data_IF_985642436961
#
_entry.id   IF_985642436961
#
_cell.length_a   1.000
_cell.length_b   1.000
_cell.length_c   1.000
_cell.angle_alpha   90.00
_cell.angle_beta   90.00
_cell.angle_gamma   90.00
#
_symmetry.space_group_name_H-M   'P 1'
#
loop_
_entity.id
_entity.type
_entity.pdbx_description
1 polymer ?
#
# COMPACT_ATOMS: atom_id res chain seq x y z
N UNK A 1 33.09 15.94 24.43
CA UNK A 1 32.55 14.99 23.78
C UNK A 1 31.13 15.05 24.56
N UNK A 2 30.27 15.64 23.93
CA UNK A 2 28.88 14.97 24.17
C UNK A 2 27.76 15.78 22.98
N UNK A 3 28.39 16.12 21.71
CA UNK A 3 27.94 16.64 20.95
C UNK A 3 27.20 15.11 19.70
N UNK A 4 27.96 13.43 19.71
CA UNK A 4 27.44 12.80 19.40
C UNK A 4 26.18 12.17 19.74
N UNK A 5 25.41 12.23 20.80
CA UNK A 5 24.61 11.28 21.88
C UNK A 5 23.15 12.24 20.89
N UNK A 6 23.26 13.76 20.09
CA UNK A 6 21.74 14.21 19.88
C UNK A 6 21.66 13.65 18.49
N UNK A 7 22.75 13.43 17.62
CA UNK A 7 22.57 13.03 16.27
C UNK A 7 22.27 11.61 15.88
N UNK A 8 22.72 10.76 17.18
CA UNK A 8 22.23 9.15 17.32
C UNK A 8 20.86 9.29 17.58
N UNK A 9 20.38 10.30 18.67
CA UNK A 9 18.91 10.29 19.02
C UNK A 9 17.63 10.82 17.82
N UNK A 10 18.40 11.59 16.63
CA UNK A 10 17.80 12.19 15.54
C UNK A 10 17.62 10.92 14.38
N UNK A 11 18.83 10.54 14.58
CA UNK A 11 18.86 8.86 13.65
C UNK A 11 17.96 8.29 13.99
N UNK A 12 17.94 7.98 15.19
CA UNK A 12 16.84 6.66 15.74
C UNK A 12 15.36 7.57 16.23
N UNK A 13 14.96 8.68 16.12
CA UNK A 13 14.04 9.27 15.52
C UNK A 13 13.67 9.05 14.35
N UNK A 14 14.47 9.16 12.98
CA UNK A 14 14.14 9.15 12.31
C UNK A 14 14.25 7.68 11.59
N UNK A 15 14.81 6.90 12.05
CA UNK A 15 14.61 4.89 12.12
C UNK A 15 13.14 5.19 12.41
N UNK A 16 12.73 5.32 13.55
CA UNK A 16 11.75 4.86 14.42
C UNK A 16 10.68 5.18 14.18
N UNK A 17 10.53 6.74 13.29
CA UNK A 17 9.69 7.62 12.44
C UNK A 17 9.63 6.59 11.17
N UNK A 18 10.36 5.93 10.44
CA UNK A 18 9.91 4.94 8.96
C UNK A 18 9.65 3.63 9.82
N UNK A 19 9.76 3.14 10.77
CA UNK A 19 9.30 2.04 11.29
C UNK A 19 7.83 2.13 12.15
N UNK A 20 7.31 3.20 12.74
CA UNK A 20 5.83 3.59 13.49
C UNK A 20 4.66 3.95 11.92
N UNK A 21 5.25 4.04 10.64
CA UNK A 21 4.23 3.95 10.06
C UNK A 21 4.39 2.29 9.53
N UNK A 22 5.15 1.32 9.85
CA UNK A 22 4.74 0.16 9.22
C UNK A 22 3.59 -0.45 10.53
N UNK A 23 2.05 -0.67 10.23
CA UNK A 23 1.56 -1.26 10.13
C UNK A 23 1.94 -2.77 10.24
N UNK A 24 0.92 -3.71 11.15
CA UNK A 24 1.36 -5.27 11.05
C UNK A 24 1.99 -5.57 9.40
N UNK A 25 2.80 -5.60 9.29
CA UNK A 25 3.14 -5.55 7.96
C UNK A 25 2.49 -6.57 7.02
N UNK A 26 1.86 -6.08 6.19
CA UNK A 26 0.53 -7.25 5.21
C UNK A 26 1.64 -7.42 4.43
N UNK A 27 1.28 -8.99 4.04
CA UNK A 27 2.33 -9.86 3.29
C UNK A 27 2.42 -9.45 1.91
N UNK A 28 0.68 -8.77 0.97
CA UNK A 28 0.82 -7.86 -0.32
C UNK A 28 1.89 -7.06 -0.18
N UNK A 29 1.77 -6.12 0.97
CA UNK A 29 2.96 -5.12 0.61
C UNK A 29 4.24 -5.06 0.85
N UNK A 30 4.60 -6.27 1.55
CA UNK A 30 6.21 -6.56 1.36
C UNK A 30 6.44 -7.24 0.24
N UNK A 31 5.80 -8.05 -0.32
CA UNK A 31 5.73 -8.43 -1.98
C UNK A 31 6.08 -7.27 -2.79
N UNK A 32 5.32 -6.12 -2.75
CA UNK A 32 5.60 -5.01 -3.61
C UNK A 32 6.73 -4.08 -3.50
N UNK A 33 7.00 -4.44 -1.84
CA UNK A 33 8.13 -3.45 -1.14
C UNK A 33 9.33 -3.89 -1.66
N UNK A 34 9.57 -4.75 -2.00
CA UNK A 34 10.37 -5.57 -2.60
C UNK A 34 10.80 -5.39 -4.28
N UNK A 35 10.25 -4.95 -4.86
CA UNK A 35 10.17 -4.66 -6.31
C UNK A 35 11.19 -3.19 -6.20
N UNK A 36 12.39 -3.03 -6.86
CA UNK A 36 12.93 -1.60 -6.91
C UNK A 36 12.84 -0.91 -7.77
N UNK A 37 11.45 -0.96 -8.45
CA UNK A 37 10.85 -0.10 -9.76
C UNK A 37 10.12 1.08 -8.47
N UNK A 38 9.30 0.13 -7.56
CA UNK A 38 8.48 0.94 -6.43
C UNK A 38 9.01 1.40 -5.24
N UNK A 39 8.34 2.81 -4.77
CA UNK A 39 8.96 3.81 -4.14
C UNK A 39 7.98 4.41 -2.91
N UNK A 40 6.86 3.68 -3.08
CA UNK A 40 5.99 4.31 -1.89
C UNK A 40 4.90 3.05 -2.33
N UNK A 41 4.02 1.66 -1.36
CA UNK A 41 3.20 1.33 -1.21
C UNK A 41 2.05 1.18 -0.52
N UNK A 42 0.55 1.15 -0.32
CA UNK A 42 -0.15 1.05 0.08
C UNK A 42 -0.82 -0.16 -0.11
N UNK A 43 -1.34 -1.03 1.13
CA UNK A 43 -2.20 -2.25 1.27
C UNK A 43 -3.25 -1.84 2.06
N UNK A 44 -4.44 -3.18 1.76
CA UNK A 44 -5.30 -3.32 2.57
C UNK A 44 -5.77 -4.81 2.53
N UNK A 45 -5.61 -5.58 2.97
CA UNK A 45 -6.18 -7.00 3.07
C UNK A 45 -6.67 -7.45 4.22
N UNK A 46 -7.94 -8.26 3.32
CA UNK A 46 -8.77 -8.93 4.76
C UNK A 46 -9.44 -10.36 3.89
N UNK A 47 -10.49 -11.43 4.72
CA UNK A 47 -10.59 -12.54 3.84
C UNK A 47 -10.88 -12.83 2.40
N UNK A 48 -11.23 -11.44 1.89
CA UNK A 48 -12.32 -11.71 0.92
C UNK A 48 -11.32 -11.03 -0.33
N UNK A 49 -10.16 -9.81 -0.24
CA UNK A 49 -10.07 -8.46 -0.58
C UNK A 49 -8.67 -8.28 -0.49
N UNK A 50 -7.86 -8.65 -1.66
CA UNK A 50 -6.31 -7.61 -1.19
C UNK A 50 -6.43 -6.46 -2.25
N UNK A 51 -5.96 -5.39 -1.66
CA UNK A 51 -5.87 -4.11 -2.61
C UNK A 51 -4.74 -3.55 -2.11
N UNK A 52 -4.19 -3.33 -3.54
CA UNK A 52 -2.42 -3.13 -3.53
C UNK A 52 -2.29 -1.56 -4.41
N UNK A 53 -1.85 -0.57 -4.26
CA UNK A 53 -1.25 0.21 -4.83
C UNK A 53 -0.68 1.25 -4.62
N UNK A 54 0.75 1.47 -5.50
CA UNK A 54 1.83 1.68 -5.67
C UNK A 54 2.68 2.72 -6.62
N UNK A 55 3.45 3.58 -6.25
CA UNK A 55 4.16 4.25 -6.87
C UNK A 55 5.29 3.58 -7.45
N UNK A 56 5.96 3.75 -8.63
CA UNK A 56 6.61 4.02 -9.60
C UNK A 56 7.68 4.85 -9.54
N UNK A 57 9.32 4.58 -9.96
CA UNK A 57 10.17 5.84 -9.95
C UNK A 57 10.16 6.44 -11.29
N UNK A 58 10.27 7.74 -10.86
CA UNK A 58 9.88 8.60 -12.27
C UNK A 58 10.68 8.34 -13.70
N UNK A 59 11.78 7.74 -13.89
CA UNK A 59 12.12 6.67 -14.94
C UNK A 59 11.31 5.87 -15.55
N UNK A 60 10.42 5.09 -14.55
CA UNK A 60 9.91 3.62 -14.61
C UNK A 60 8.77 4.23 -15.64
N UNK A 61 7.71 5.26 -15.27
CA UNK A 61 7.22 5.84 -15.96
C UNK A 61 6.53 5.09 -17.13
N UNK A 62 7.37 5.06 -17.90
CA UNK A 62 7.31 3.97 -19.41
C UNK A 62 6.52 2.82 -19.15
N UNK A 63 7.30 2.17 -18.22
CA UNK A 63 6.94 0.87 -17.92
C UNK A 63 5.76 0.26 -17.05
N UNK A 64 5.03 1.26 -16.65
CA UNK A 64 3.78 1.30 -15.45
C UNK A 64 3.39 0.40 -15.34
N UNK A 65 2.53 0.47 -16.54
CA UNK A 65 1.56 -1.23 -17.49
C UNK A 65 2.59 -2.43 -17.14
N UNK A 66 3.44 -2.79 -17.21
CA UNK A 66 4.61 -3.77 -17.51
C UNK A 66 4.34 -4.23 -16.00
N UNK A 67 4.98 -3.19 -15.50
CA UNK A 67 5.34 -3.21 -13.67
C UNK A 67 4.20 -3.72 -12.77
N UNK A 68 2.72 -3.11 -13.41
CA UNK A 68 1.40 -2.99 -12.69
C UNK A 68 1.26 -4.91 -13.19
N UNK A 69 1.23 -5.17 -14.18
CA UNK A 69 0.76 -6.61 -15.00
C UNK A 69 1.58 -7.35 -14.11
N UNK A 70 3.40 -7.26 -13.78
CA UNK A 70 3.81 -8.18 -13.27
C UNK A 70 3.56 -8.65 -11.98
N UNK A 71 3.64 -7.22 -11.27
CA UNK A 71 3.47 -6.78 -10.04
C UNK A 71 2.19 -7.88 -9.02
N UNK A 72 0.95 -7.60 -10.55
CA UNK A 72 -0.07 -8.02 -9.75
C UNK A 72 -0.22 -9.73 -10.17
N UNK A 73 0.56 -10.02 -11.22
CA UNK A 73 0.54 -11.97 -11.28
C UNK A 73 1.05 -12.26 -10.22
N UNK A 74 1.86 -10.94 -9.34
CA UNK A 74 2.34 -12.56 -8.26
C UNK A 74 1.96 -12.44 -7.04
N UNK A 75 1.03 -11.47 -6.57
CA UNK A 75 -0.65 -10.73 -5.60
C UNK A 75 -1.74 -11.82 -5.88
N UNK A 76 -1.42 -12.41 -7.24
CA UNK A 76 -2.56 -13.49 -7.53
C UNK A 76 -2.62 -14.54 -7.68
N UNK A 77 -1.09 -14.78 -7.87
CA UNK A 77 -0.70 -15.95 -7.39
C UNK A 77 -0.80 -16.48 -5.58
N UNK A 78 0.15 -15.23 -5.26
CA UNK A 78 0.01 -15.49 -3.15
C UNK A 78 -1.16 -15.41 -2.46
N UNK A 79 -2.07 -14.66 -3.06
CA UNK A 79 -3.36 -14.31 -2.97
C UNK A 79 -4.55 -15.48 -3.88
N UNK A 80 -4.55 -16.43 -4.41
CA UNK A 80 -5.27 -17.10 -5.07
C UNK A 80 -6.65 -17.27 -4.58
N UNK A 81 -7.34 -17.03 -3.49
CA UNK A 81 -8.74 -17.77 -3.23
C UNK A 81 -9.19 -15.87 -2.95
N UNK A 82 -8.18 -15.21 -3.11
CA UNK A 82 -9.07 -13.50 -2.68
C UNK A 82 -9.53 -12.52 -4.02
N UNK A 83 -10.20 -11.75 -3.91
CA UNK A 83 -10.32 -10.94 -4.69
C UNK A 83 -9.12 -9.64 -4.80
N UNK A 84 -8.22 -9.95 -5.99
CA UNK A 84 -6.83 -8.76 -6.36
C UNK A 84 -7.29 -7.40 -6.67
N UNK A 85 -6.96 -6.30 -6.51
CA UNK A 85 -7.02 -5.26 -7.11
C UNK A 85 -5.56 -4.39 -6.61
N UNK A 86 -4.80 -4.63 -8.06
CA UNK A 86 -3.24 -4.18 -8.39
C UNK A 86 -3.59 -3.01 -8.48
N UNK A 87 -3.08 -1.74 -8.76
CA UNK A 87 -2.88 -0.43 -9.26
C UNK A 87 -1.79 0.24 -9.11
N UNK A 88 -1.15 1.25 -10.43
CA UNK A 88 -0.49 2.36 -9.81
C UNK A 88 -1.09 3.64 -10.25
N UNK A 89 -2.39 3.71 -10.14
CA UNK A 89 -3.23 4.71 -10.33
C UNK A 89 -3.34 5.80 -8.78
N UNK A 90 -3.36 7.10 -9.26
CA UNK A 90 -3.01 7.85 -7.89
C UNK A 90 -4.28 7.85 -6.93
N UNK A 91 -5.55 8.06 -7.56
CA UNK A 91 -6.51 7.88 -7.03
C UNK A 91 -6.58 6.82 -6.32
N UNK A 92 -6.75 5.70 -6.63
CA UNK A 92 -6.61 4.11 -5.83
C UNK A 92 -5.86 4.71 -4.98
N UNK A 93 -4.65 4.75 -5.18
CA UNK A 93 -3.53 5.02 -3.66
C UNK A 93 -4.35 6.15 -2.72
N UNK A 94 -4.82 6.84 -3.22
CA UNK A 94 -5.16 7.44 -1.97
C UNK A 94 -6.55 6.79 -1.52
N UNK A 95 -7.54 6.51 -2.43
CA UNK A 95 -8.67 6.27 -1.50
C UNK A 95 -8.21 5.19 -0.63
N UNK A 96 -7.23 3.93 -1.17
CA UNK A 96 -6.65 2.60 -0.05
C UNK A 96 -5.94 3.28 1.35
N UNK A 97 -5.04 4.62 1.13
CA UNK A 97 -4.53 5.30 2.46
C UNK A 97 -6.01 5.93 3.24
N UNK A 98 -7.36 6.39 2.50
CA UNK A 98 -8.25 6.89 3.26
C UNK A 98 -9.01 5.49 4.12
N UNK A 99 -9.21 4.82 3.26
CA UNK A 99 -9.71 2.97 3.96
C UNK A 99 -8.82 3.07 5.17
N UNK A 100 -7.54 3.08 5.35
CA UNK A 100 -6.58 2.61 6.06
C UNK A 100 -6.86 3.83 7.66
N UNK A 101 -6.86 4.94 7.08
CA UNK A 101 -6.89 5.54 8.13
C UNK A 101 -8.69 5.60 9.14
N UNK A 102 -9.44 5.15 7.81
CA UNK A 102 -10.58 5.24 8.71
C UNK A 102 -10.44 3.57 9.32
N UNK A 103 -9.90 2.48 8.86
CA UNK A 103 -9.38 1.90 10.52
C UNK A 103 -9.28 2.26 11.39
N UNK A 104 -8.38 2.54 11.34
CA UNK A 104 -7.30 3.18 12.21
C UNK A 104 -8.50 3.75 13.65
N UNK A 105 -9.45 4.42 13.15
CA UNK A 105 -10.70 5.17 13.80
C UNK A 105 -11.00 3.98 14.98
N UNK A 106 -11.23 4.32 16.19
CA UNK A 106 -11.94 3.25 17.43
C UNK A 106 -13.23 2.58 17.44
N UNK A 107 -13.87 3.28 16.19
CA UNK A 107 -15.56 3.26 16.64
C UNK A 107 -16.16 2.68 14.75
N UNK A 108 -14.89 2.17 14.14
CA UNK A 108 -15.40 2.14 12.22
C UNK A 108 -16.60 1.06 12.45
N UNK A 109 -17.05 0.75 12.08
CA UNK A 109 -18.56 0.24 11.27
C UNK A 109 -18.24 -0.35 10.18
N UNK A 110 -18.12 -2.07 10.03
CA UNK A 110 -17.55 -3.13 9.05
C UNK A 110 -18.02 -2.31 7.91
N UNK A 111 -20.02 -2.24 7.70
CA UNK A 111 -20.39 -1.09 6.56
C UNK A 111 -19.98 -0.27 5.98
N UNK A 112 -18.97 0.55 6.55
CA UNK A 112 -18.24 1.82 6.13
C UNK A 112 -17.14 1.20 5.69
N UNK A 113 -16.32 0.24 6.07
CA UNK A 113 -15.34 -0.53 5.48
C UNK A 113 -15.80 -0.92 4.24
N UNK A 114 -16.78 -1.89 3.81
CA UNK A 114 -17.11 -2.26 2.88
C UNK A 114 -17.79 -1.68 1.65
N UNK A 115 -17.98 -0.35 1.86
CA UNK A 115 -18.71 0.79 1.13
C UNK A 115 -17.41 1.37 0.67
N UNK A 116 -16.10 1.50 1.40
CA UNK A 116 -15.18 2.19 0.73
C UNK A 116 -14.41 1.17 -0.37
N UNK A 117 -14.68 -0.55 -0.09
CA UNK A 117 -13.66 -1.25 -0.63
C UNK A 117 -15.02 -1.52 -2.36
N UNK A 118 -15.74 -1.20 -2.47
CA UNK A 118 -16.78 -1.12 -3.41
C UNK A 118 -16.32 0.43 -4.21
N UNK A 119 -16.33 1.39 -3.60
CA UNK A 119 -15.74 2.34 -4.09
C UNK A 119 -14.58 2.66 -5.10
N UNK A 120 -13.71 2.05 -4.07
CA UNK A 120 -12.32 1.41 -4.68
C UNK A 120 -12.43 0.89 -6.17
N UNK A 121 -12.83 -0.45 -6.01
CA UNK A 121 -13.30 -1.21 -6.98
C UNK A 121 -14.34 -0.81 -7.69
N UNK A 122 -14.84 -0.06 -8.13
CA UNK A 122 -15.42 1.05 -9.18
C UNK A 122 -14.77 1.58 -9.46
N UNK A 123 -14.05 3.00 -8.58
CA UNK A 123 -13.09 3.39 -9.57
C UNK A 123 -11.71 2.54 -10.36
N UNK A 124 -11.44 1.32 -10.16
CA UNK A 124 -10.33 0.81 -10.77
C UNK A 124 -11.10 0.35 -12.14
N UNK A 125 -12.03 0.16 -12.21
CA UNK A 125 -13.04 -0.02 -13.36
C UNK A 125 -13.69 0.87 -14.10
N UNK A 126 -13.24 2.01 -13.91
CA UNK A 126 -13.67 3.30 -14.84
C UNK A 126 -12.64 3.83 -15.88
N UNK A 127 -11.17 3.69 -14.88
CA UNK A 127 -10.05 3.97 -15.51
C UNK A 127 -9.05 3.03 -16.54
N UNK A 128 -10.27 1.36 -17.04
CA UNK A 128 -9.70 0.77 -17.86
C UNK A 128 -10.32 0.50 -18.79
#
# INVERSE_FOLDING_TARGET
MKHISILTLLLTFLLTYNQVQASPSDKAEQLVKSHEEVTKVVSYENDKHVLVAFRVKQFQKFFKKRIEKDIKKEIEEEFSDKDVLVSTDLKIFIEIERLNRLIEEEDVDEKKIEKQIKKITKLSKEQT
#
